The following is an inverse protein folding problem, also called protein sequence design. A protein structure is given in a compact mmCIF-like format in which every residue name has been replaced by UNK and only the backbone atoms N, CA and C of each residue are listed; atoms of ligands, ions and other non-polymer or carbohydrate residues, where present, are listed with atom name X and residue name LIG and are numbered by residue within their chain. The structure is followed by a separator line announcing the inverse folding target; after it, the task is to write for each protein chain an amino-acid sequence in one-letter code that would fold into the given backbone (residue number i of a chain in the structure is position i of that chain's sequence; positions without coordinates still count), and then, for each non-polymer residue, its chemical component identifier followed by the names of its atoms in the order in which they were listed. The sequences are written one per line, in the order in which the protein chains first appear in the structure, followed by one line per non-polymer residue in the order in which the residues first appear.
data_IF_402968695335
#
_entry.id   IF_402968695335
#
_cell.length_a   1.000
_cell.length_b   1.000
_cell.length_c   1.000
_cell.angle_alpha   90.00
_cell.angle_beta   90.00
_cell.angle_gamma   90.00
#
_symmetry.space_group_name_H-M   'P 1'
#
loop_
_entity.id
_entity.type
_entity.pdbx_description
1 polymer ?
#
# COMPACT_ATOMS: atom_id res chain seq x y z
N UNK A 1 22.56 -1.61 31.36
CA UNK A 1 22.66 -2.32 30.10
C UNK A 1 22.67 -0.97 29.25
N UNK A 2 23.07 0.29 30.07
CA UNK A 2 22.69 1.40 29.10
C UNK A 2 23.12 2.58 28.62
N UNK A 3 24.63 1.87 28.72
CA UNK A 3 26.02 2.95 28.25
C UNK A 3 26.06 2.66 27.22
N UNK A 4 25.69 2.15 26.16
CA UNK A 4 26.21 1.33 24.93
C UNK A 4 24.63 1.75 24.14
N UNK A 5 23.95 2.02 24.77
CA UNK A 5 22.29 2.29 24.40
C UNK A 5 22.63 4.36 23.79
N UNK A 6 22.55 5.20 25.01
CA UNK A 6 23.22 6.27 25.12
C UNK A 6 24.33 6.93 24.18
N UNK A 7 25.49 5.84 23.89
CA UNK A 7 26.05 6.47 23.23
C UNK A 7 26.11 6.19 21.57
N UNK A 8 25.09 5.17 21.20
CA UNK A 8 24.77 4.70 20.26
C UNK A 8 23.62 5.82 19.74
N UNK A 9 22.77 6.06 20.62
CA UNK A 9 21.47 7.40 20.34
C UNK A 9 22.60 8.64 20.58
N UNK A 10 23.30 9.25 21.13
CA UNK A 10 24.30 10.15 20.63
C UNK A 10 24.92 10.71 19.84
N UNK A 11 24.96 9.66 18.99
CA UNK A 11 25.78 9.40 17.70
C UNK A 11 24.83 9.54 16.40
N UNK A 12 23.37 9.31 16.69
CA UNK A 12 22.49 9.20 15.80
C UNK A 12 21.86 10.86 15.90
N UNK A 13 22.13 11.67 17.12
CA UNK A 13 21.72 13.16 16.72
C UNK A 13 22.81 13.88 15.91
N UNK A 14 23.77 13.40 15.57
CA UNK A 14 25.05 14.19 14.83
C UNK A 14 24.93 14.27 13.21
N UNK A 15 23.75 13.32 12.84
CA UNK A 15 23.79 12.52 11.51
C UNK A 15 22.91 14.10 10.91
N UNK A 16 23.91 14.76 10.24
CA UNK A 16 23.20 16.14 9.30
C UNK A 16 22.04 15.26 7.93
N UNK A 17 21.27 16.04 7.89
CA UNK A 17 19.97 16.09 7.26
C UNK A 17 20.62 16.40 5.77
N UNK A 18 22.09 15.99 5.36
CA UNK A 18 22.79 16.50 4.08
C UNK A 18 22.60 15.64 3.11
N UNK A 19 22.22 14.38 3.36
CA UNK A 19 22.18 13.15 2.40
C UNK A 19 20.95 13.13 1.53
N UNK A 20 20.65 13.48 0.67
CA UNK A 20 18.96 12.85 -0.23
C UNK A 20 18.70 11.73 -0.21
N UNK A 21 17.96 11.11 0.31
CA UNK A 21 17.72 9.88 0.39
C UNK A 21 16.73 9.48 -1.39
N UNK A 22 17.40 8.55 -2.02
CA UNK A 22 16.99 8.55 -3.97
C UNK A 22 16.86 7.13 -4.00
N UNK A 23 15.80 6.54 -4.32
CA UNK A 23 15.21 4.86 -4.75
C UNK A 23 14.55 5.78 -5.96
N UNK A 24 15.33 5.38 -7.18
CA UNK A 24 15.56 5.44 -8.68
C UNK A 24 14.58 4.43 -9.93
N UNK A 25 14.95 3.20 -9.19
CA UNK A 25 14.13 1.71 -9.83
C UNK A 25 12.66 1.77 -8.67
N UNK A 26 11.70 1.37 -9.45
CA UNK A 26 10.47 0.96 -9.36
C UNK A 26 9.99 -0.61 -9.86
N UNK A 27 9.22 -1.10 -9.38
CA UNK A 27 8.65 -2.34 -9.41
C UNK A 27 7.12 -2.22 -9.48
N UNK A 28 6.43 -1.36 -9.07
CA UNK A 28 5.23 -0.83 -8.39
C UNK A 28 5.01 -0.08 -9.73
N UNK A 29 4.97 0.03 -10.97
CA UNK A 29 4.92 1.09 -12.19
C UNK A 29 3.40 1.97 -12.15
N UNK A 30 2.16 0.60 -12.04
CA UNK A 30 0.76 1.47 -11.70
C UNK A 30 0.23 1.03 -10.69
N UNK A 31 -0.51 2.25 -9.76
CA UNK A 31 -1.11 1.49 -8.59
C UNK A 31 -2.84 2.62 -8.46
N UNK A 32 -3.59 2.13 -8.14
CA UNK A 32 -4.92 2.56 -7.28
C UNK A 32 -4.75 2.58 -5.87
N UNK A 33 -4.66 3.37 -5.45
CA UNK A 33 -5.32 3.66 -4.08
C UNK A 33 -7.08 3.78 -4.03
N UNK A 34 -6.74 2.52 -2.79
CA UNK A 34 -8.75 3.20 -2.68
C UNK A 34 -8.58 3.45 -1.11
N UNK A 35 -9.13 4.85 -1.16
CA UNK A 35 -9.15 5.72 0.02
C UNK A 35 -10.57 5.55 0.30
N UNK A 36 -10.78 6.46 1.05
CA UNK A 36 -12.40 6.99 2.11
C UNK A 36 -12.14 6.14 3.54
N UNK A 37 -13.11 6.50 4.45
CA UNK A 37 -13.70 6.27 5.72
C UNK A 37 -13.77 5.09 5.73
N UNK A 38 -13.49 4.63 7.46
CA UNK A 38 -13.74 3.25 7.55
C UNK A 38 -15.24 2.80 7.46
N UNK A 39 -16.11 2.02 6.69
CA UNK A 39 -17.63 2.01 6.83
C UNK A 39 -17.94 2.74 5.71
N UNK A 40 -17.51 2.98 4.29
CA UNK A 40 -17.89 3.97 3.43
C UNK A 40 -18.18 3.05 2.32
N UNK A 41 -17.81 1.88 2.17
CA UNK A 41 -18.10 0.94 1.15
C UNK A 41 -17.23 0.62 0.48
N UNK A 42 -15.92 0.89 0.51
CA UNK A 42 -14.52 0.36 0.19
C UNK A 42 -14.59 -1.08 0.11
N UNK A 43 -14.84 -1.67 0.61
CA UNK A 43 -14.96 -3.31 0.51
C UNK A 43 -15.65 -3.81 -0.28
N UNK A 44 -16.47 -2.94 -1.04
CA UNK A 44 -17.50 -3.94 -1.56
C UNK A 44 -17.17 -2.97 -3.39
N UNK A 45 -15.64 -1.78 -3.17
CA UNK A 45 -15.32 -1.00 -4.37
C UNK A 45 -14.13 -2.40 -4.99
N UNK A 46 -13.69 -3.21 -4.00
CA UNK A 46 -12.36 -3.89 -4.03
C UNK A 46 -12.84 -4.42 -5.22
N UNK A 47 -13.29 -5.89 -5.03
CA UNK A 47 -13.47 -6.78 -5.80
C UNK A 47 -13.98 -6.38 -7.71
N UNK A 48 -15.09 -5.16 -7.26
CA UNK A 48 -15.49 -4.06 -8.80
C UNK A 48 -13.28 -3.95 -9.70
N UNK A 49 -12.94 -3.22 -8.46
CA UNK A 49 -11.58 -3.02 -9.21
C UNK A 49 -10.41 -4.03 -9.47
N UNK A 50 -10.91 -4.83 -8.48
CA UNK A 50 -10.19 -6.36 -8.97
C UNK A 50 -10.31 -7.40 -10.47
N UNK A 51 -11.44 -6.78 -10.97
CA UNK A 51 -12.15 -7.21 -11.86
C UNK A 51 -11.27 -6.64 -13.20
N UNK A 52 -11.27 -5.28 -13.19
CA UNK A 52 -10.30 -5.22 -14.37
C UNK A 52 -9.38 -5.42 -14.84
N UNK A 53 -8.89 -5.18 -16.13
CA UNK A 53 -7.75 -5.94 -16.69
C UNK A 53 -6.57 -5.33 -15.90
N UNK A 54 -5.47 -6.61 -15.49
CA UNK A 54 -4.33 -6.36 -15.03
C UNK A 54 -4.35 -5.94 -13.61
N UNK A 55 -5.25 -4.85 -12.64
CA UNK A 55 -5.77 -5.22 -11.60
C UNK A 55 -5.34 -6.60 -10.49
N UNK A 56 -4.17 -6.12 -9.42
CA UNK A 56 -4.16 -7.22 -8.80
C UNK A 56 -5.01 -7.37 -7.65
N UNK A 57 -4.92 -8.22 -6.59
CA UNK A 57 -6.14 -8.74 -5.32
C UNK A 57 -5.77 -7.16 -4.21
N UNK A 58 -6.82 -6.71 -3.75
CA UNK A 58 -6.50 -5.51 -2.91
C UNK A 58 -5.58 -5.62 -2.24
N UNK A 59 -4.61 -4.95 -1.20
CA UNK A 59 -3.86 -4.78 -0.25
C UNK A 59 -4.19 -4.00 0.55
N UNK A 60 -4.48 -4.13 1.98
CA UNK A 60 -4.51 -2.47 2.42
C UNK A 60 -2.85 -2.68 3.59
N UNK A 61 -2.96 -1.79 3.36
CA UNK A 61 -1.09 -1.17 3.68
C UNK A 61 -1.81 0.61 4.25
N UNK A 62 -1.58 0.05 5.22
CA UNK A 62 -2.04 1.36 6.87
C UNK A 62 -0.78 2.50 6.88
N UNK A 63 0.52 1.05 6.64
CA UNK A 63 2.23 1.86 6.41
C UNK A 63 2.41 2.87 6.01
N UNK A 64 1.88 2.69 4.34
CA UNK A 64 1.88 3.89 4.02
C UNK A 64 0.75 5.33 4.28
N UNK A 65 -0.31 4.95 4.90
CA UNK A 65 -0.32 5.63 5.65
C UNK A 65 -0.33 6.75 6.80
N UNK A 66 0.66 5.83 7.36
CA UNK A 66 0.87 6.12 8.73
C UNK A 66 2.64 7.22 8.57
N UNK A 67 3.18 6.64 7.41
CA UNK A 67 4.52 7.31 6.26
C UNK A 67 4.43 8.90 6.26
N UNK A 68 2.37 8.80 5.45
CA UNK A 68 1.94 10.22 4.89
C UNK A 68 1.68 10.82 6.51
N UNK A 69 1.37 10.70 7.29
CA UNK A 69 0.89 11.19 8.52
C UNK A 69 2.15 11.77 9.00
N UNK A 70 3.20 10.94 9.39
CA UNK A 70 4.61 11.50 9.62
C UNK A 70 5.52 12.65 8.57
N UNK A 71 4.61 12.20 8.08
CA UNK A 71 5.65 13.45 6.93
C UNK A 71 4.91 14.67 6.91
N UNK A 72 3.71 14.78 7.20
CA UNK A 72 2.66 15.70 7.15
C UNK A 72 2.83 16.41 9.07
N UNK A 73 3.39 15.68 9.78
CA UNK A 73 3.59 16.50 11.06
C UNK A 73 5.30 16.90 11.50
N UNK A 74 5.74 16.73 9.91
CA UNK A 74 6.93 17.35 10.28
C UNK A 74 8.14 16.48 11.09
N UNK A 75 7.97 15.41 11.39
CA UNK A 75 8.72 14.50 11.80
C UNK A 75 10.03 13.33 10.61
N UNK A 76 9.30 13.43 9.55
CA UNK A 76 9.94 12.95 8.48
C UNK A 76 10.45 13.55 7.34
N UNK A 77 11.71 13.47 6.70
CA UNK A 77 11.58 14.37 5.41
C UNK A 77 10.95 13.82 4.10
N UNK A 78 11.07 14.81 2.91
CA UNK A 78 10.08 14.38 1.78
C UNK A 78 10.83 13.15 1.12
N UNK A 79 12.14 12.71 1.35
CA UNK A 79 12.91 12.10 0.11
C UNK A 79 12.59 11.02 0.70
N UNK A 80 12.90 10.81 2.41
CA UNK A 80 12.65 9.34 3.11
C UNK A 80 11.37 8.85 2.75
N UNK A 81 9.93 10.06 2.90
CA UNK A 81 8.87 9.23 2.55
C UNK A 81 8.37 9.17 1.27
N UNK A 82 9.01 10.14 -0.09
CA UNK A 82 8.84 9.30 -1.42
C UNK A 82 9.45 7.76 -1.58
N UNK A 83 10.60 7.37 -0.56
CA UNK A 83 11.76 6.75 -0.55
C UNK A 83 11.09 5.42 -0.02
N UNK A 84 10.65 5.59 0.80
CA UNK A 84 9.47 4.85 2.08
C UNK A 84 8.13 4.26 1.19
N UNK A 85 7.53 5.14 0.38
CA UNK A 85 6.56 4.87 -0.19
C UNK A 85 6.56 3.91 -1.12
N UNK A 86 7.61 3.95 -1.89
CA UNK A 86 8.23 3.26 -3.64
C UNK A 86 8.80 1.93 -2.75
N UNK A 87 9.24 2.12 -1.77
CA UNK A 87 9.92 0.22 -1.21
C UNK A 87 8.27 0.10 -1.12
N UNK A 88 7.60 0.08 0.02
CA UNK A 88 6.32 -0.37 0.32
C UNK A 88 5.72 -0.97 -0.72
N UNK A 89 5.36 -0.28 -1.76
CA UNK A 89 4.72 -0.58 -2.66
C UNK A 89 5.18 -2.00 -4.24
N UNK A 90 6.75 -1.56 -3.81
CA UNK A 90 7.24 -2.17 -4.77
C UNK A 90 7.37 -3.82 -3.76
N UNK A 91 7.50 -3.85 -2.75
CA UNK A 91 7.56 -5.06 -1.84
C UNK A 91 6.14 -5.97 -2.04
N UNK A 92 4.92 -4.74 -1.79
CA UNK A 92 4.16 -5.77 -1.95
C UNK A 92 3.48 -6.08 -3.48
N UNK A 93 4.08 -5.53 -4.46
CA UNK A 93 3.46 -5.97 -5.35
C UNK A 93 4.24 -7.23 -5.31
N UNK A 94 5.67 -7.06 -5.15
CA UNK A 94 6.31 -8.10 -5.24
C UNK A 94 6.25 -9.71 -4.65
N UNK A 95 5.60 -9.20 -3.26
CA UNK A 95 5.30 -10.21 -2.42
C UNK A 95 3.45 -10.75 -3.38
N UNK A 96 2.88 -10.49 -3.58
CA UNK A 96 1.53 -10.76 -4.00
C UNK A 96 1.90 -11.13 -5.88
N UNK A 97 3.17 -11.03 -6.22
CA UNK A 97 3.36 -12.06 -7.57
C UNK A 97 4.05 -13.25 -7.17
N UNK A 98 4.10 -13.27 -5.86
CA UNK A 98 4.55 -14.75 -5.57
C UNK A 98 3.51 -15.47 -4.66
N UNK A 99 2.32 -14.70 -4.42
CA UNK A 99 0.87 -15.46 -3.27
C UNK A 99 1.91 -15.14 -2.06
N UNK A 100 2.49 -14.71 -1.82
CA UNK A 100 2.85 -13.85 -0.30
C UNK A 100 1.69 -13.28 0.47
N UNK A 101 1.29 -13.04 1.55
CA UNK A 101 0.95 -12.22 2.75
C UNK A 101 -1.07 -12.27 1.79
N UNK A 102 -0.94 -12.97 1.13
CA UNK A 102 -3.00 -13.43 1.06
C UNK A 102 -3.22 -13.76 1.55
N UNK A 103 -4.67 -13.23 2.04
CA UNK A 103 -5.66 -14.12 2.99
C UNK A 103 -6.16 -14.87 2.08
N UNK A 104 -6.39 -16.39 2.80
CA UNK A 104 -6.87 -17.55 2.74
C UNK A 104 -8.39 -18.41 3.12
N UNK A 105 -8.58 -17.16 4.26
CA UNK A 105 -9.90 -17.48 5.23
C UNK A 105 -10.79 -17.16 4.42
N UNK A 106 -11.60 -18.19 3.98
CA UNK A 106 -12.86 -18.56 3.13
C UNK A 106 -13.69 -17.51 3.18
N UNK A 107 -14.31 -17.26 5.01
CA UNK A 107 -15.15 -16.00 4.90
C UNK A 107 -14.96 -14.37 4.99
N UNK A 108 -13.93 -14.60 5.09
CA UNK A 108 -13.44 -12.83 5.10
C UNK A 108 -13.37 -12.07 3.81
N UNK A 109 -13.72 -10.97 3.45
CA UNK A 109 -14.43 -10.13 2.66
C UNK A 109 -13.03 -9.70 1.88
N UNK A 110 -11.50 -10.28 2.26
CA UNK A 110 -10.14 -9.59 1.72
C UNK A 110 -9.96 -11.09 1.60
N UNK A 111 -10.50 -11.96 1.54
CA UNK A 111 -9.85 -13.52 1.01
C UNK A 111 -9.91 -13.24 -0.66
N UNK A 112 -8.66 -14.19 -0.89
CA UNK A 112 -9.24 -15.14 -2.61
C UNK A 112 -9.96 -15.35 -2.86
N UNK A 113 -10.95 -16.10 -2.21
CA UNK A 113 -11.74 -16.32 -2.64
C UNK A 113 -13.31 -15.62 -3.11
N UNK A 114 -12.58 -14.44 -2.33
CA UNK A 114 -13.90 -12.92 -3.00
C UNK A 114 -13.25 -12.31 -3.97
N UNK A 115 -12.05 -12.58 -4.46
CA UNK A 115 -11.42 -11.50 -5.55
C UNK A 115 -12.32 -12.26 -6.66
N UNK A 116 -12.09 -11.31 -7.72
CA UNK A 116 -12.72 -12.12 -9.16
C UNK A 116 -11.80 -13.47 -10.00
N UNK A 117 -10.35 -12.86 -9.49
CA UNK A 117 -9.29 -13.73 -9.92
C UNK A 117 -8.84 -14.78 -8.92
N UNK A 118 -9.18 -15.52 -8.52
CA UNK A 118 -8.56 -16.63 -7.08
C UNK A 118 -7.23 -17.66 -8.36
N UNK A 119 -7.89 -17.70 -8.88
CA UNK A 119 -6.88 -19.36 -9.69
C UNK A 119 -5.92 -18.20 -10.77
N UNK A 120 -5.55 -16.70 -10.88
CA UNK A 120 -4.53 -15.88 -10.61
C UNK A 120 -3.53 -16.37 -9.49
N UNK A 121 -3.90 -16.19 -8.30
CA UNK A 121 -3.19 -16.33 -7.20
C UNK A 121 -2.82 -17.84 -6.55
N UNK A 122 -4.25 -18.66 -6.81
CA UNK A 122 -3.63 -20.27 -7.02
C UNK A 122 -2.78 -20.76 -7.60
N UNK A 123 -2.69 -20.16 -9.19
CA UNK A 123 -1.45 -20.65 -10.01
C UNK A 123 -0.22 -20.26 -9.35
N UNK A 124 0.30 -18.63 -9.45
CA UNK A 124 1.18 -18.35 -8.58
C UNK A 124 1.92 -18.89 -7.47
N UNK A 125 0.95 -19.68 -6.60
CA UNK A 125 1.44 -20.54 -5.31
C UNK A 125 2.48 -22.14 -5.72
N UNK A 126 2.15 -21.97 -7.38
CA UNK A 126 3.02 -23.61 -7.29
C UNK A 126 3.79 -23.04 -8.86
N UNK A 127 4.33 -21.64 -9.23
CA UNK A 127 5.40 -21.02 -10.15
C UNK A 127 6.22 -20.75 -9.11
N UNK A 128 7.54 -20.06 -9.47
CA UNK A 128 9.10 -20.04 -9.34
C UNK A 128 8.66 -18.80 -8.85
N UNK A 129 9.56 -18.48 -7.92
CA UNK A 129 9.57 -17.23 -7.28
C UNK A 129 10.79 -16.08 -7.64
N UNK A 130 11.25 -15.24 -6.65
CA UNK A 130 12.35 -14.42 -6.84
C UNK A 130 12.98 -13.83 -8.29
N UNK A 131 13.52 -14.47 -9.19
CA UNK A 131 13.65 -13.91 -10.33
C UNK A 131 12.81 -13.49 -11.03
N UNK A 132 12.07 -15.02 -11.34
CA UNK A 132 10.90 -15.42 -12.01
C UNK A 132 9.44 -14.27 -11.46
N UNK A 133 9.53 -14.05 -10.32
CA UNK A 133 8.43 -13.22 -10.26
C UNK A 133 8.67 -11.66 -10.66
N UNK A 134 9.65 -11.13 -11.12
CA UNK A 134 9.89 -10.10 -11.35
C UNK A 134 10.16 -9.60 -12.70
N UNK A 135 10.64 -10.80 -13.27
CA UNK A 135 10.20 -11.02 -14.65
C UNK A 135 8.92 -11.18 -15.26
N UNK A 136 8.33 -11.37 -14.91
CA UNK A 136 6.18 -11.57 -14.64
C UNK A 136 5.76 -10.58 -14.80
N UNK A 137 6.28 -9.32 -13.12
CA UNK A 137 6.02 -8.28 -12.72
C UNK A 137 6.67 -7.19 -14.76
N UNK A 138 7.48 -7.59 -14.82
CA UNK A 138 7.99 -6.22 -15.88
C UNK A 138 7.06 -6.75 -16.98
N UNK A 139 6.93 -8.30 -16.77
CA UNK A 139 5.98 -8.53 -18.32
C UNK A 139 3.99 -8.15 -18.50
N UNK A 140 3.93 -8.80 -17.30
CA UNK A 140 2.84 -8.40 -17.13
C UNK A 140 2.07 -6.91 -16.57
N UNK A 141 2.77 -5.95 -15.95
CA UNK A 141 2.82 -4.84 -15.63
C UNK A 141 1.57 -4.59 -14.79
N UNK A 142 1.37 -5.31 -13.76
CA UNK A 142 -0.08 -4.95 -13.28
C UNK A 142 -0.33 -3.73 -12.49
N UNK A 143 -1.54 -3.29 -11.97
CA UNK A 143 -1.59 -2.40 -11.72
C UNK A 143 -1.73 -2.65 -9.42
N UNK A 144 -1.12 -2.23 -9.08
CA UNK A 144 -0.96 -2.82 -7.48
C UNK A 144 -2.53 -2.09 -7.30
N UNK A 145 -3.11 -2.81 -6.12
CA UNK A 145 -4.60 -1.72 -5.91
C UNK A 145 -4.17 -1.87 -4.39
N UNK A 146 -3.89 -0.83 -3.74
CA UNK A 146 -3.46 -0.63 -2.25
C UNK A 146 -4.55 0.17 -1.63
N UNK A 147 -5.59 -0.10 -0.17
CA UNK A 147 -6.65 -0.07 0.46
C UNK A 147 -6.27 0.69 1.59
N UNK A 148 -6.21 1.80 1.94
CA UNK A 148 -6.25 2.98 3.05
C UNK A 148 -7.66 3.28 3.40
N UNK A 149 -7.45 3.72 4.68
CA UNK A 149 -8.55 4.95 5.37
C UNK A 149 -8.62 5.87 5.49
N UNK A 150 -7.76 6.98 5.53
CA UNK A 150 -7.82 8.13 5.52
C UNK A 150 -6.63 8.98 4.39
N UNK A 151 -6.67 8.72 3.49
CA UNK A 151 -5.32 9.44 3.02
C UNK A 151 -5.61 10.32 1.80
N UNK A 152 -6.79 10.59 1.88
CA UNK A 152 -7.07 12.16 1.26
C UNK A 152 -6.52 13.07 2.15
N UNK A 153 -6.62 13.46 3.50
CA UNK A 153 -5.84 14.32 4.44
C UNK A 153 -4.31 14.65 3.97
N UNK A 154 -3.74 13.59 3.77
CA UNK A 154 -2.43 13.11 4.16
C UNK A 154 -1.61 12.37 2.67
N UNK A 155 -2.38 12.52 1.80
CA UNK A 155 -1.74 11.68 0.50
C UNK A 155 -0.85 12.55 -0.40
N UNK A 156 -0.75 13.82 -0.39
CA UNK A 156 0.14 14.67 -1.43
C UNK A 156 1.23 13.31 -1.20
N UNK A 157 2.24 13.14 -0.39
CA UNK A 157 3.77 12.27 -0.75
C UNK A 157 3.50 11.49 -1.68
N UNK A 158 2.26 10.54 -1.97
CA UNK A 158 2.09 9.20 -2.24
C UNK A 158 2.36 10.24 -4.10
N UNK A 159 1.01 11.51 -4.31
CA UNK A 159 1.43 11.56 -5.76
C UNK A 159 2.66 11.82 -6.43
N UNK A 160 3.52 12.51 -5.15
CA UNK A 160 5.29 12.78 -5.75
C UNK A 160 5.97 11.36 -5.55
N UNK A 161 5.68 10.57 -4.77
CA UNK A 161 5.90 8.69 -5.10
C UNK A 161 6.33 8.34 -6.21
N UNK A 162 4.68 8.32 -6.93
CA UNK A 162 4.14 7.45 -8.15
C UNK A 162 3.99 8.32 -9.51
N UNK A 163 3.95 9.63 -9.41
CA UNK A 163 3.77 10.97 -10.65
C UNK A 163 2.75 9.94 -10.97
N UNK A 164 2.49 10.04 -12.55
CA UNK A 164 1.69 10.30 -13.41
C UNK A 164 1.23 8.74 -13.65
N UNK A 165 1.50 7.85 -12.44
CA UNK A 165 1.03 6.44 -12.70
C UNK A 165 -0.15 5.99 -11.53
N UNK A 166 -0.71 6.90 -10.94
CA UNK A 166 -1.35 7.06 -9.85
C UNK A 166 -2.73 7.14 -10.25
N UNK A 167 -3.90 6.40 -9.60
CA UNK A 167 -5.24 7.06 -9.32
C UNK A 167 -5.51 6.65 -7.90
N UNK A 168 -6.26 7.67 -7.72
CA UNK A 168 -6.84 7.54 -6.44
C UNK A 168 -8.50 7.54 -6.29
N UNK A 169 -9.10 6.40 -6.20
CA UNK A 169 -10.61 6.22 -6.25
C UNK A 169 -10.98 6.10 -4.49
N UNK A 170 -12.09 7.50 -4.47
CA UNK A 170 -11.87 7.66 -2.88
C UNK A 170 -13.59 7.34 -2.93
N UNK A 171 -13.99 6.67 -1.97
CA UNK A 171 -14.98 6.32 -1.45
C UNK A 171 -15.86 7.14 -0.45
N UNK A 172 -17.01 7.83 -0.90
CA UNK A 172 -17.86 8.68 -0.32
C UNK A 172 -19.04 8.77 -0.06
N UNK A 173 -19.23 8.68 1.02
CA UNK A 173 -21.01 8.28 1.63
C UNK A 173 -21.36 9.52 2.53
N UNK A 174 -22.82 9.21 2.02
CA UNK A 174 -23.44 10.28 2.86
C UNK A 174 -23.00 10.67 4.69
N UNK A 175 -22.69 12.03 4.85
CA UNK A 175 -22.32 11.78 6.40
C UNK A 175 -23.14 11.14 7.51
N UNK A 176 -24.47 11.02 7.40
CA UNK A 176 -25.67 10.91 8.53
C UNK A 176 -25.40 9.12 8.16
N UNK A 177 -25.25 8.50 7.19
CA UNK A 177 -25.23 7.11 7.37
C UNK A 177 -23.69 6.82 7.72
N UNK A 178 -22.33 7.50 7.54
CA UNK A 178 -21.27 7.61 8.13
C UNK A 178 -21.44 7.16 9.55
N UNK A 179 -21.84 8.14 9.98
CA UNK A 179 -22.33 8.56 11.74
C UNK A 179 -22.92 7.05 12.35
N UNK A 180 -24.06 6.69 11.28
CA UNK A 180 -24.37 5.55 11.68
C UNK A 180 -24.13 4.11 11.85
N UNK A 181 -23.10 4.32 10.61
CA UNK A 181 -22.66 2.63 10.64
C UNK A 181 -21.25 3.29 11.92
N UNK A 182 -20.67 4.51 12.22
CA UNK A 182 -19.85 4.32 13.05
C UNK A 182 -20.12 3.84 14.31
N UNK A 183 -21.34 4.72 14.85
CA UNK A 183 -21.92 4.08 15.93
C UNK A 183 -22.37 1.99 16.18
N UNK A 184 -21.85 1.66 15.29
CA UNK A 184 -22.35 0.28 15.71
C UNK A 184 -20.43 -0.19 15.91
N UNK A 185 -19.29 0.70 15.77
CA UNK A 185 -18.29 0.14 16.29
C UNK A 185 -18.21 1.30 18.02
N UNK A 186 -18.56 1.67 18.36
CA UNK A 186 -18.36 2.59 19.31
C UNK A 186 -19.37 2.41 20.40
#
# INVERSE_FOLDING_TARGET
MDATIEQVGSKIKELPSTYEIIRKNKIANRIIFVGGLPGCGKSMMSPILGALQDVEIQKYNYSIEHVCSLYRLGRITEDATVAMIRMLTDLDLYNLSMTREINLRYKDLSSIFKNPKPWRYIKRLFMDGDAEALIRIKRDNPILQTLTHNLLIHGVPIVRAMKENFCLVEGVRHPLYMVRQWRLYI
#
